data_IF_217617991357
#
_entry.id   IF_217617991357
#
_cell.length_a   1.000
_cell.length_b   1.000
_cell.length_c   1.000
_cell.angle_alpha   90.00
_cell.angle_beta   90.00
_cell.angle_gamma   90.00
#
_symmetry.space_group_name_H-M   'P 1'
#
loop_
_entity.id
_entity.type
_entity.pdbx_description
1 polymer ?
#
# COMPACT_ATOMS: atom_id res chain seq x y z
N UNK A 1 29.93 -49.89 29.62
CA UNK A 1 29.75 -50.65 30.98
C UNK A 1 28.76 -49.23 31.87
N UNK A 2 27.29 -49.82 31.35
CA UNK A 2 26.12 -49.29 32.45
C UNK A 2 25.39 -47.79 32.16
N UNK A 3 24.06 -48.28 31.15
CA UNK A 3 22.97 -47.74 31.65
C UNK A 3 22.52 -47.32 32.80
N UNK A 4 21.97 -46.08 32.68
CA UNK A 4 20.99 -45.88 33.78
C UNK A 4 19.93 -44.66 33.40
N UNK A 5 18.81 -44.94 32.90
CA UNK A 5 17.51 -43.99 33.23
C UNK A 5 16.91 -45.00 34.35
N UNK A 6 16.33 -44.16 35.14
CA UNK A 6 14.78 -43.40 35.30
C UNK A 6 14.94 -42.34 36.15
N UNK A 7 13.80 -41.84 35.87
CA UNK A 7 12.56 -41.20 37.12
C UNK A 7 11.86 -40.14 36.65
N UNK A 8 10.39 -40.81 36.45
CA UNK A 8 9.08 -39.75 36.16
C UNK A 8 9.51 -38.84 37.75
N UNK A 9 8.77 -37.87 37.08
CA UNK A 9 7.93 -37.10 38.80
C UNK A 9 6.91 -36.62 37.75
N UNK A 10 5.70 -36.80 37.20
CA UNK A 10 4.01 -36.43 37.55
C UNK A 10 4.38 -35.15 37.82
N UNK A 11 3.82 -33.96 37.42
CA UNK A 11 2.94 -33.18 38.06
C UNK A 11 1.64 -32.77 36.78
N UNK A 12 0.13 -33.59 37.39
CA UNK A 12 -0.76 -33.45 37.33
C UNK A 12 -1.33 -31.65 37.62
N UNK A 13 -1.58 -31.10 36.77
CA UNK A 13 -3.10 -30.54 36.64
C UNK A 13 -3.81 -29.53 35.88
N UNK A 14 -4.33 -29.45 34.77
CA UNK A 14 -5.26 -28.41 34.33
C UNK A 14 -4.97 -27.27 33.86
N UNK A 15 -4.95 -27.39 32.64
CA UNK A 15 -5.32 -25.68 31.54
C UNK A 15 -4.82 -25.98 30.75
N UNK A 16 -5.69 -25.37 29.74
CA UNK A 16 -5.18 -25.14 27.82
C UNK A 16 -4.54 -23.82 27.92
N UNK A 17 -3.49 -24.46 26.95
CA UNK A 17 -2.51 -23.23 27.05
C UNK A 17 -1.96 -24.00 25.60
N UNK A 18 -2.39 -23.57 24.40
CA UNK A 18 -1.89 -24.30 23.12
C UNK A 18 0.22 -23.16 23.46
N UNK A 19 0.87 -23.98 23.52
CA UNK A 19 2.31 -23.35 23.24
C UNK A 19 3.36 -24.12 22.43
N UNK A 20 3.34 -23.43 21.45
CA UNK A 20 4.10 -23.90 20.12
C UNK A 20 5.67 -24.21 20.50
N UNK A 21 5.62 -25.69 20.90
CA UNK A 21 7.04 -25.86 21.49
C UNK A 21 7.51 -26.72 20.52
N UNK A 22 8.52 -26.29 19.80
CA UNK A 22 9.49 -27.14 18.46
C UNK A 22 10.57 -28.39 19.75
N UNK A 23 9.97 -29.54 19.83
CA UNK A 23 10.70 -30.42 20.49
C UNK A 23 12.05 -30.98 19.12
N UNK A 24 13.25 -30.45 19.36
CA UNK A 24 14.49 -31.06 19.24
C UNK A 24 14.94 -32.57 19.70
N UNK A 25 14.34 -33.77 19.64
CA UNK A 25 15.42 -34.66 19.91
C UNK A 25 14.96 -36.09 19.49
N UNK A 26 15.71 -36.96 18.73
CA UNK A 26 16.03 -37.91 17.59
C UNK A 26 15.70 -38.33 15.88
N UNK A 27 16.59 -38.85 15.43
CA UNK A 27 16.43 -38.93 14.62
C UNK A 27 15.84 -40.17 13.34
N UNK A 28 16.07 -39.42 11.73
CA UNK A 28 15.05 -40.65 11.23
C UNK A 28 13.88 -40.52 10.95
N UNK A 29 13.06 -39.46 10.57
CA UNK A 29 12.48 -39.48 9.15
C UNK A 29 11.50 -37.91 9.04
N UNK A 30 11.67 -37.45 7.95
CA UNK A 30 10.99 -35.88 6.85
C UNK A 30 9.97 -35.59 8.12
N UNK A 31 10.46 -34.41 8.58
CA UNK A 31 9.45 -33.46 9.45
C UNK A 31 10.16 -32.12 8.34
N UNK A 32 9.00 -31.76 8.09
CA UNK A 32 9.24 -30.35 7.54
C UNK A 32 8.98 -29.40 8.50
N UNK A 33 10.27 -28.73 8.76
CA UNK A 33 9.84 -27.73 9.87
C UNK A 33 9.61 -26.29 8.92
N UNK A 34 8.21 -26.14 8.82
CA UNK A 34 8.02 -24.61 8.08
C UNK A 34 8.65 -23.30 8.82
N UNK A 35 10.04 -23.45 8.42
CA UNK A 35 10.87 -22.05 8.37
C UNK A 35 10.83 -21.65 6.63
N UNK A 36 10.73 -20.70 6.36
CA UNK A 36 11.20 -19.62 4.75
C UNK A 36 12.44 -19.74 4.78
N UNK A 37 13.38 -20.59 4.64
CA UNK A 37 14.90 -20.79 4.37
C UNK A 37 15.19 -21.03 2.94
N UNK A 38 14.53 -20.28 2.03
CA UNK A 38 14.89 -20.02 0.98
C UNK A 38 16.02 -19.88 0.86
N UNK A 39 16.78 -20.56 0.48
CA UNK A 39 18.24 -20.56 -0.21
C UNK A 39 18.44 -19.52 -1.34
N UNK A 40 19.62 -18.55 -0.99
CA UNK A 40 19.64 -17.73 -2.07
C UNK A 40 19.70 -17.82 -3.49
N UNK A 41 18.70 -18.33 -4.16
CA UNK A 41 18.90 -18.73 -5.41
C UNK A 41 19.90 -18.09 -6.54
N UNK A 42 20.73 -18.80 -7.12
CA UNK A 42 21.52 -18.02 -8.30
C UNK A 42 21.28 -17.20 -8.71
N UNK A 43 22.41 -15.87 -9.36
CA UNK A 43 21.80 -14.54 -10.06
C UNK A 43 20.96 -14.73 -11.52
N UNK A 44 20.42 -15.96 -12.34
CA UNK A 44 20.06 -16.27 -12.89
C UNK A 44 18.33 -16.48 -12.32
N UNK A 45 17.82 -16.14 -11.23
CA UNK A 45 16.50 -16.12 -10.87
C UNK A 45 15.65 -14.43 -11.13
N UNK A 46 16.48 -13.22 -11.66
CA UNK A 46 15.86 -12.34 -12.19
C UNK A 46 15.11 -12.26 -13.49
N UNK A 47 15.03 -13.55 -14.12
CA UNK A 47 14.83 -13.52 -15.50
C UNK A 47 13.38 -15.13 -15.14
N UNK A 48 12.67 -15.32 -13.99
CA UNK A 48 11.90 -16.00 -13.99
C UNK A 48 10.24 -15.03 -15.04
N UNK A 49 10.23 -15.69 -15.99
CA UNK A 49 8.87 -14.76 -17.07
C UNK A 49 7.73 -14.94 -16.07
N UNK A 50 7.60 -15.89 -15.17
CA UNK A 50 6.45 -16.27 -14.22
C UNK A 50 6.33 -14.62 -13.50
N UNK A 51 7.55 -14.33 -12.51
CA UNK A 51 7.22 -12.84 -11.73
C UNK A 51 6.84 -11.76 -12.62
N UNK A 52 7.02 -11.74 -13.87
CA UNK A 52 6.64 -10.44 -14.40
C UNK A 52 5.39 -10.72 -14.69
N UNK A 53 4.92 -11.70 -15.17
CA UNK A 53 3.67 -12.09 -15.47
C UNK A 53 2.29 -11.99 -14.36
N UNK A 54 2.98 -12.44 -13.64
CA UNK A 54 1.73 -12.56 -12.03
C UNK A 54 2.21 -10.83 -11.77
N UNK A 55 3.48 -10.25 -11.53
CA UNK A 55 3.55 -8.98 -11.23
C UNK A 55 2.65 -7.73 -11.80
N UNK A 56 2.60 -8.40 -13.64
CA UNK A 56 2.16 -7.37 -14.25
C UNK A 56 0.55 -7.58 -14.20
N UNK A 57 0.21 -8.77 -14.16
CA UNK A 57 -1.42 -9.17 -13.99
C UNK A 57 -1.86 -8.27 -12.59
N UNK A 58 -0.98 -8.59 -11.53
CA UNK A 58 -1.64 -8.32 -10.12
C UNK A 58 -1.44 -6.18 -10.09
N UNK A 59 -0.67 -5.57 -10.91
CA UNK A 59 -0.24 -3.76 -11.01
C UNK A 59 -1.69 -3.68 -12.03
N UNK A 60 -2.17 -4.26 -13.07
CA UNK A 60 -2.90 -4.21 -13.80
C UNK A 60 -4.75 -4.04 -13.17
N UNK A 61 -4.21 -5.45 -11.63
CA UNK A 61 -5.58 -5.26 -11.10
C UNK A 61 -6.10 -4.25 -10.14
N UNK A 62 -4.45 -4.07 -9.85
CA UNK A 62 -4.71 -2.94 -8.89
C UNK A 62 -4.65 -1.41 -9.52
N UNK A 63 -4.73 -0.95 -10.65
CA UNK A 63 -4.60 -0.08 -11.58
C UNK A 63 -6.50 -0.10 -12.09
N UNK A 64 -6.84 -1.25 -12.13
CA UNK A 64 -8.50 -1.17 -12.44
C UNK A 64 -8.87 -0.44 -11.15
N UNK A 65 -8.44 -0.57 -9.88
CA UNK A 65 -9.52 0.46 -8.97
C UNK A 65 -9.42 1.91 -8.97
N UNK A 66 -8.16 2.39 -10.29
CA UNK A 66 -8.43 4.03 -10.40
C UNK A 66 -9.41 4.29 -11.20
N UNK A 67 -10.17 3.27 -12.10
CA UNK A 67 -11.54 3.22 -13.12
C UNK A 67 -12.59 3.16 -11.89
N UNK A 68 -12.34 2.66 -10.68
CA UNK A 68 -13.54 2.29 -9.98
C UNK A 68 -14.04 3.36 -9.34
N UNK A 69 -13.60 4.82 -9.21
CA UNK A 69 -13.73 6.11 -8.84
C UNK A 69 -15.08 6.36 -9.73
N UNK A 70 -14.96 6.27 -11.40
CA UNK A 70 -16.51 6.39 -12.37
C UNK A 70 -17.38 5.62 -11.84
N UNK A 71 -17.78 4.04 -11.45
CA UNK A 71 -18.67 3.44 -11.31
C UNK A 71 -18.88 3.76 -10.05
N UNK A 72 -18.75 4.36 -8.79
CA UNK A 72 -18.83 4.94 -7.36
C UNK A 72 -19.39 6.16 -7.51
N UNK A 73 -19.30 7.26 -8.60
CA UNK A 73 -19.51 8.30 -8.77
C UNK A 73 -21.61 8.67 -8.47
N UNK A 74 -22.29 7.82 -8.95
CA UNK A 74 -23.31 7.45 -8.37
C UNK A 74 -24.03 6.66 -6.62
N UNK A 75 -23.46 6.41 -6.26
CA UNK A 75 -22.90 6.06 -5.10
C UNK A 75 -22.09 7.07 -4.16
N UNK A 76 -21.10 7.90 -4.33
CA UNK A 76 -21.23 8.94 -4.07
C UNK A 76 -21.48 9.91 -3.17
N UNK A 77 -23.34 10.04 -3.38
CA UNK A 77 -23.98 10.93 -4.05
C UNK A 77 -25.00 10.66 -2.38
N UNK A 78 -24.95 9.04 -1.95
CA UNK A 78 -25.25 8.36 -0.66
C UNK A 78 -24.52 8.37 0.84
N UNK A 79 -25.63 9.18 1.10
CA UNK A 79 -25.23 8.62 3.17
C UNK A 79 -24.44 7.21 3.18
N UNK A 80 -24.60 6.57 2.89
CA UNK A 80 -23.60 5.53 3.15
C UNK A 80 -22.33 5.35 2.81
N UNK A 81 -22.05 6.15 1.69
CA UNK A 81 -20.47 6.25 1.35
C UNK A 81 -19.39 6.46 1.97
N UNK A 82 -19.29 7.48 3.16
CA UNK A 82 -18.55 8.06 3.75
C UNK A 82 -18.00 6.34 4.70
N UNK A 83 -19.08 5.77 5.40
CA UNK A 83 -19.09 4.49 6.01
C UNK A 83 -18.34 3.66 5.74
N UNK A 84 -18.93 3.21 4.09
CA UNK A 84 -18.33 2.20 3.50
C UNK A 84 -16.84 2.39 2.75
N UNK A 85 -16.47 3.78 2.52
CA UNK A 85 -15.25 4.60 2.45
C UNK A 85 -14.40 4.08 3.89
N UNK A 86 -14.73 4.29 5.00
CA UNK A 86 -14.31 4.31 6.59
C UNK A 86 -13.86 2.90 6.28
N UNK A 87 -14.86 2.07 6.07
CA UNK A 87 -14.55 0.33 6.29
C UNK A 87 -13.46 -0.26 5.28
N UNK A 88 -13.27 0.33 3.90
CA UNK A 88 -12.05 0.12 3.24
C UNK A 88 -10.54 0.78 3.71
N UNK A 89 -10.72 1.89 3.97
CA UNK A 89 -9.64 2.66 4.24
C UNK A 89 -9.07 1.85 5.49
N UNK A 90 -9.98 1.63 6.41
CA UNK A 90 -9.46 0.26 7.73
C UNK A 90 -9.07 -0.98 7.37
N UNK A 91 -9.90 -1.35 5.99
CA UNK A 91 -8.86 -2.72 5.61
C UNK A 91 -7.72 -2.55 5.18
N UNK A 92 -7.45 -1.26 4.12
CA UNK A 92 -6.55 -1.27 3.59
C UNK A 92 -4.91 -0.82 4.79
N UNK A 93 -5.30 -0.32 5.61
CA UNK A 93 -4.61 0.05 6.73
C UNK A 93 -4.07 -1.63 7.34
N UNK A 94 -5.42 -2.15 7.58
CA UNK A 94 -4.98 -3.64 8.44
C UNK A 94 -4.62 -4.59 8.03
N UNK A 95 -4.35 -4.68 6.05
CA UNK A 95 -4.13 -5.57 5.44
C UNK A 95 -2.04 -5.05 5.12
N UNK A 96 -1.74 -3.35 4.93
CA UNK A 96 -0.54 -3.33 5.13
C UNK A 96 0.17 -3.41 6.59
N UNK A 97 -0.62 -3.07 7.34
CA UNK A 97 0.21 -3.50 8.75
C UNK A 97 0.74 -4.77 9.00
N UNK A 98 -0.39 -5.85 8.64
CA UNK A 98 -0.44 -6.79 8.99
C UNK A 98 0.60 -7.47 7.64
N UNK A 99 0.52 -7.17 6.64
CA UNK A 99 1.65 -7.26 5.67
C UNK A 99 2.86 -7.22 6.29
N UNK A 100 3.32 -5.78 6.57
CA UNK A 100 4.57 -5.50 7.01
C UNK A 100 4.76 -6.73 7.92
N UNK A 101 4.05 -6.91 9.04
CA UNK A 101 4.76 -7.70 10.49
C UNK A 101 4.54 -8.96 10.45
N UNK A 102 3.53 -10.00 9.49
CA UNK A 102 3.44 -11.04 9.48
C UNK A 102 4.32 -11.53 8.43
N UNK A 103 5.08 -11.00 7.27
CA UNK A 103 5.27 -11.70 6.11
C UNK A 103 6.69 -10.80 5.92
N UNK A 104 7.00 -9.40 5.63
CA UNK A 104 7.96 -8.57 5.19
C UNK A 104 9.20 -8.50 6.45
N UNK A 105 8.12 -8.43 7.87
CA UNK A 105 9.48 -8.23 8.75
C UNK A 105 10.18 -9.54 9.13
N UNK A 106 9.74 -10.54 9.16
CA UNK A 106 9.71 -11.71 9.25
C UNK A 106 11.00 -12.46 9.06
N UNK A 107 10.18 -12.35 7.34
CA UNK A 107 11.53 -12.79 5.90
C UNK A 107 13.04 -12.11 6.07
N UNK A 108 13.13 -10.59 6.81
CA UNK A 108 13.86 -9.84 6.56
C UNK A 108 15.07 -9.93 7.33
N UNK A 109 14.37 -10.45 9.25
CA UNK A 109 15.09 -10.46 10.44
C UNK A 109 15.69 -12.24 10.34
N UNK A 110 14.67 -13.04 9.94
CA UNK A 110 15.22 -14.15 10.45
C UNK A 110 15.31 -14.30 11.84
N UNK A 111 14.93 -15.91 12.02
CA UNK A 111 15.18 -16.06 13.59
C UNK A 111 16.45 -16.14 14.23
N UNK A 112 17.48 -15.96 13.38
CA UNK A 112 19.06 -15.86 14.42
C UNK A 112 19.35 -14.61 14.29
N UNK A 113 19.50 -14.08 15.50
CA UNK A 113 19.96 -12.99 15.79
C UNK A 113 21.46 -12.55 16.02
N UNK A 114 22.17 -13.64 15.83
CA UNK A 114 23.16 -13.88 15.40
C UNK A 114 24.05 -13.84 13.97
N UNK A 115 23.27 -13.56 13.38
CA UNK A 115 23.37 -13.32 11.83
C UNK A 115 24.12 -12.19 11.44
N UNK A 116 25.31 -12.40 11.17
CA UNK A 116 25.86 -11.15 10.52
C UNK A 116 24.68 -9.72 9.75
N UNK A 117 24.06 -9.99 9.31
CA UNK A 117 23.24 -9.70 8.58
C UNK A 117 22.14 -8.55 9.57
N UNK A 118 21.89 -8.92 10.58
CA UNK A 118 20.40 -8.20 11.34
C UNK A 118 20.96 -6.76 11.29
N UNK A 119 21.75 -6.39 11.85
CA UNK A 119 22.11 -5.23 11.50
C UNK A 119 21.72 -4.33 10.33
N UNK A 120 21.59 -4.71 9.24
CA UNK A 120 21.57 -4.51 7.73
C UNK A 120 19.69 -4.04 7.59
N UNK A 121 19.18 -5.34 8.12
CA UNK A 121 17.92 -5.83 7.93
C UNK A 121 17.16 -4.59 8.75
N UNK A 122 17.52 -4.52 10.13
CA UNK A 122 16.57 -3.40 11.09
C UNK A 122 17.27 -2.03 10.61
N UNK A 123 18.50 -1.86 9.89
CA UNK A 123 17.97 -0.82 9.56
C UNK A 123 17.64 -0.55 8.42
N UNK A 124 17.44 -1.46 7.21
CA UNK A 124 16.46 -1.09 6.36
C UNK A 124 15.33 -1.01 6.57
N UNK A 125 14.62 -1.67 7.56
CA UNK A 125 13.12 -1.71 7.87
C UNK A 125 13.12 0.34 8.35
N UNK A 126 13.79 0.74 9.20
CA UNK A 126 14.04 2.02 9.67
C UNK A 126 14.33 2.97 8.92
N UNK A 127 15.36 2.45 7.81
CA UNK A 127 14.97 3.04 6.56
C UNK A 127 14.36 3.45 5.66
N UNK A 128 13.37 2.45 4.69
CA UNK A 128 12.07 2.18 4.64
C UNK A 128 11.11 3.53 5.02
N UNK A 129 10.78 3.54 6.48
CA UNK A 129 10.12 4.28 7.44
C UNK A 129 10.50 5.79 7.33
N UNK A 130 11.62 6.04 7.29
CA UNK A 130 12.20 7.21 7.33
C UNK A 130 12.20 8.22 6.22
N UNK A 131 12.58 6.89 4.68
CA UNK A 131 12.27 7.59 3.11
C UNK A 131 11.09 8.11 3.17
N UNK A 132 9.77 7.19 3.79
CA UNK A 132 8.66 8.19 3.28
C UNK A 132 8.00 9.05 4.18
N UNK A 133 8.37 9.07 5.77
CA UNK A 133 8.29 9.94 6.40
C UNK A 133 9.33 11.17 5.66
N UNK A 134 10.57 11.17 5.49
CA UNK A 134 10.72 12.61 4.74
C UNK A 134 10.86 12.88 3.29
N UNK A 135 10.22 12.13 2.82
CA UNK A 135 9.93 12.36 1.13
C UNK A 135 8.49 12.98 1.59
N UNK A 136 7.39 12.28 2.11
CA UNK A 136 6.37 13.12 2.46
C UNK A 136 6.70 14.83 3.05
N UNK A 137 7.36 14.95 4.26
CA UNK A 137 7.72 16.02 4.55
C UNK A 137 8.63 16.90 3.39
N UNK A 138 9.29 16.42 2.70
CA UNK A 138 9.60 17.41 1.52
C UNK A 138 8.16 18.02 0.63
N UNK A 139 7.34 16.70 0.03
CA UNK A 139 6.66 17.18 -0.12
C UNK A 139 5.65 17.82 0.23
N UNK A 140 4.99 18.13 0.95
CA UNK A 140 4.38 19.21 2.17
C UNK A 140 4.97 20.15 2.22
N UNK A 141 6.73 20.32 2.45
CA UNK A 141 7.34 21.91 2.54
C UNK A 141 7.42 22.48 0.96
N UNK A 142 7.52 21.73 -0.02
CA UNK A 142 7.78 22.29 -1.41
C UNK A 142 6.40 23.10 -1.40
N UNK A 143 4.87 21.91 -1.32
CA UNK A 143 4.03 22.60 -2.01
C UNK A 143 3.16 23.37 -0.59
N UNK A 144 3.78 23.79 0.24
CA UNK A 144 3.13 24.93 1.24
C UNK A 144 3.96 25.98 0.80
N UNK A 145 5.04 25.78 -0.14
CA UNK A 145 5.99 27.13 -0.65
C UNK A 145 5.19 27.96 -2.02
N UNK A 146 4.65 26.95 -2.79
CA UNK A 146 3.46 27.52 -4.05
C UNK A 146 2.65 27.99 -3.41
N UNK A 147 1.79 28.09 -2.08
CA UNK A 147 0.92 28.10 -1.69
C UNK A 147 0.82 29.77 -1.25
N UNK A 148 2.23 30.30 -0.79
CA UNK A 148 2.42 31.57 -0.42
C UNK A 148 2.93 32.30 -1.21
N UNK A 149 4.06 31.88 -2.44
CA UNK A 149 4.32 33.12 -3.28
C UNK A 149 3.21 33.10 -4.19
N UNK A 150 1.54 32.89 -3.94
CA UNK A 150 0.70 33.43 -5.00
C UNK A 150 0.20 34.33 -4.97
N UNK A 151 -0.14 34.95 -3.13
CA UNK A 151 -0.38 35.63 -2.72
C UNK A 151 -0.24 37.20 -2.70
N UNK A 152 0.47 37.23 -4.17
CA UNK A 152 0.82 39.12 -4.20
C UNK A 152 -0.68 39.45 -5.30
N UNK A 153 -1.04 40.65 -4.28
CA UNK A 153 -2.05 41.52 -4.22
C UNK A 153 -2.06 42.27 -5.74
N UNK A 154 -2.22 41.52 -6.87
CA UNK A 154 -2.46 42.71 -8.19
C UNK A 154 -3.60 43.92 -7.75
N UNK A 155 -3.71 45.00 -7.14
CA UNK A 155 -4.49 45.61 -6.95
C UNK A 155 -4.36 45.96 -8.60
N UNK A 156 -6.02 45.94 -9.05
CA UNK A 156 -6.26 46.69 -10.16
C UNK A 156 -7.84 46.84 -10.23
N UNK A 157 -8.35 47.93 -9.74
CA UNK A 157 -9.77 48.23 -10.17
C UNK A 157 -11.61 47.72 -10.89
N UNK A 158 -11.96 47.94 -10.26
CA UNK A 158 -13.56 47.31 -10.87
C UNK A 158 -13.88 48.32 -12.17
N UNK A 159 -14.93 47.79 -12.93
CA UNK A 159 -15.60 48.61 -13.85
C UNK A 159 -16.25 47.51 -14.37
N UNK A 160 -17.96 47.85 -13.55
CA UNK A 160 -19.17 47.15 -14.43
C UNK A 160 -19.02 47.32 -15.92
N UNK A 161 -19.30 46.19 -16.16
CA UNK A 161 -19.93 46.19 -17.62
C UNK A 161 -21.25 44.44 -17.74
N UNK A 162 -22.35 44.72 -18.04
CA UNK A 162 -23.38 43.75 -18.46
C UNK A 162 -22.37 42.77 -20.36
N UNK A 163 -22.65 41.54 -20.37
CA UNK A 163 -22.99 40.86 -21.87
C UNK A 163 -23.11 39.79 -22.19
N UNK A 164 -24.22 39.19 -22.84
CA UNK A 164 -24.02 37.53 -23.06
C UNK A 164 -24.59 37.84 -24.49
N UNK A 165 -24.99 36.87 -25.48
CA UNK A 165 -23.22 35.98 -25.73
C UNK A 165 -23.05 35.94 -27.48
N UNK A 166 -22.15 35.57 -28.04
CA UNK A 166 -21.81 35.75 -29.43
C UNK A 166 -20.59 34.62 -29.88
N UNK A 167 -21.58 33.64 -30.81
CA UNK A 167 -21.39 31.93 -31.04
C UNK A 167 -20.30 32.50 -32.37
N UNK A 168 -19.04 31.83 -32.27
CA UNK A 168 -18.50 31.94 -33.44
C UNK A 168 -17.63 30.32 -33.55
N UNK A 169 -17.71 29.64 -34.49
CA UNK A 169 -17.14 28.58 -34.82
C UNK A 169 -16.04 28.50 -35.94
N UNK A 170 -14.82 28.26 -35.05
CA UNK A 170 -13.40 27.82 -35.87
C UNK A 170 -13.14 25.98 -35.78
N UNK A 171 -13.13 25.49 -36.76
CA UNK A 171 -13.05 23.70 -36.72
C UNK A 171 -11.46 23.53 -37.00
N UNK A 172 -10.79 22.75 -35.44
CA UNK A 172 -9.49 22.21 -35.80
C UNK A 172 -9.43 20.87 -34.80
N UNK A 173 -9.31 19.46 -35.44
CA UNK A 173 -9.28 18.19 -35.16
C UNK A 173 -7.94 18.04 -34.36
N UNK A 174 -7.89 17.64 -33.25
CA UNK A 174 -8.59 16.72 -32.44
C UNK A 174 -8.14 16.73 -30.49
N UNK A 175 -8.59 15.96 -30.03
CA UNK A 175 -9.33 15.55 -28.65
C UNK A 175 -10.71 16.85 -27.78
N UNK A 176 -11.55 16.31 -28.29
CA UNK A 176 -12.64 17.20 -27.10
C UNK A 176 -12.76 16.96 -25.96
N UNK A 177 -11.65 16.30 -25.18
CA UNK A 177 -11.70 15.29 -23.51
C UNK A 177 -11.09 16.56 -22.52
N UNK A 178 -10.16 17.55 -23.41
CA UNK A 178 -9.60 18.69 -22.82
C UNK A 178 -10.40 20.23 -22.70
N UNK A 179 -11.51 20.04 -23.16
CA UNK A 179 -12.21 21.32 -23.38
C UNK A 179 -12.97 21.25 -21.90
N UNK A 180 -12.46 21.99 -20.89
CA UNK A 180 -13.52 23.23 -20.28
C UNK A 180 -12.72 23.60 -19.12
N UNK A 181 -12.68 25.08 -18.89
CA UNK A 181 -11.59 25.99 -17.76
C UNK A 181 -10.43 25.75 -17.53
N UNK A 182 -9.79 26.95 -17.84
CA UNK A 182 -8.37 27.13 -17.87
C UNK A 182 -7.71 26.76 -16.43
N UNK A 183 -6.52 26.20 -16.81
CA UNK A 183 -5.92 24.98 -15.56
C UNK A 183 -5.36 26.52 -14.76
N UNK A 184 -5.69 27.23 -14.14
CA UNK A 184 -4.71 28.70 -13.93
C UNK A 184 -4.97 27.98 -12.24
N UNK A 185 -5.58 28.65 -11.57
CA UNK A 185 -5.86 27.99 -10.29
C UNK A 185 -6.27 26.69 -9.70
N UNK A 186 -6.83 25.78 -10.44
CA UNK A 186 -7.35 24.52 -9.67
C UNK A 186 -5.81 23.69 -10.20
N UNK A 187 -4.99 24.48 -10.34
CA UNK A 187 -3.30 23.39 -11.04
C UNK A 187 -2.44 22.70 -9.82
N UNK A 188 -2.54 23.62 -8.53
CA UNK A 188 -1.49 23.03 -7.73
C UNK A 188 -1.72 21.65 -6.34
N UNK A 189 -3.62 22.12 -6.47
CA UNK A 189 -3.77 20.62 -6.09
C UNK A 189 -4.06 19.70 -6.56
N UNK A 190 -4.39 19.58 -8.14
CA UNK A 190 -4.35 19.13 -8.68
C UNK A 190 -2.98 18.19 -8.91
N UNK A 191 -2.02 19.10 -9.39
CA UNK A 191 -0.73 18.52 -9.32
C UNK A 191 0.03 17.51 -7.89
N UNK A 192 -0.04 18.23 -6.82
CA UNK A 192 -0.05 17.71 -5.70
C UNK A 192 -0.14 16.89 -5.46
N UNK A 193 -1.64 16.38 -5.35
CA UNK A 193 -2.49 15.17 -5.29
C UNK A 193 -1.76 13.67 -6.14
N UNK A 194 -1.57 14.15 -7.31
CA UNK A 194 -1.55 13.39 -8.55
C UNK A 194 -0.14 12.97 -8.23
N UNK A 195 1.07 13.90 -7.92
CA UNK A 195 2.66 13.19 -7.96
C UNK A 195 2.66 12.72 -6.38
N UNK A 196 2.02 13.16 -5.35
CA UNK A 196 2.11 12.27 -4.18
C UNK A 196 1.59 10.60 -4.33
N UNK A 197 0.12 10.48 -4.86
CA UNK A 197 -0.44 9.45 -5.63
C UNK A 197 0.76 8.63 -6.36
N UNK A 198 1.43 9.10 -7.53
CA UNK A 198 2.59 8.69 -8.36
C UNK A 198 3.93 7.71 -7.73
N UNK A 199 4.24 8.70 -6.32
CA UNK A 199 4.96 8.55 -5.83
C UNK A 199 4.69 6.94 -4.98
N UNK A 200 3.58 7.53 -4.45
CA UNK A 200 2.98 6.16 -3.72
C UNK A 200 3.05 4.73 -4.13
N UNK A 201 2.13 4.73 -5.33
CA UNK A 201 1.85 3.94 -6.17
C UNK A 201 3.15 3.58 -7.07
N UNK A 202 4.15 4.37 -7.41
CA UNK A 202 5.74 3.72 -7.75
C UNK A 202 6.61 2.81 -6.51
N UNK A 203 6.42 2.70 -5.33
CA UNK A 203 6.50 2.35 -3.98
C UNK A 203 5.87 1.31 -4.05
N UNK A 204 4.67 0.96 -3.97
CA UNK A 204 3.63 -0.50 -3.99
C UNK A 204 4.30 -1.18 -5.30
N UNK A 205 4.33 -0.34 -6.56
CA UNK A 205 4.98 -1.25 -7.50
C UNK A 205 6.35 -1.72 -6.84
N UNK A 206 7.42 -1.14 -6.71
CA UNK A 206 8.52 -1.99 -6.36
C UNK A 206 8.74 -2.95 -5.02
N UNK A 207 7.70 -2.91 -4.10
CA UNK A 207 6.91 -3.86 -3.13
C UNK A 207 6.56 -4.77 -3.99
N UNK A 208 5.85 -4.71 -5.11
CA UNK A 208 5.27 -5.85 -5.71
C UNK A 208 6.00 -6.91 -5.90
N UNK A 209 6.82 -5.83 -7.06
CA UNK A 209 7.91 -6.33 -7.82
C UNK A 209 8.87 -7.38 -7.22
N UNK A 210 9.26 -7.09 -5.98
CA UNK A 210 9.94 -7.82 -5.36
C UNK A 210 10.10 -9.02 -3.96
N UNK A 211 8.44 -8.92 -4.28
CA UNK A 211 7.94 -9.69 -3.51
C UNK A 211 7.53 -11.17 -4.41
N UNK A 212 7.42 -10.08 -5.65
CA UNK A 212 7.01 -12.32 -6.81
C UNK A 212 8.38 -12.81 -7.30
N UNK A 213 9.46 -11.59 -6.96
CA UNK A 213 10.91 -12.46 -7.12
C UNK A 213 11.08 -13.52 -6.08
N UNK A 214 11.08 -12.98 -4.28
CA UNK A 214 10.76 -13.86 -3.75
C UNK A 214 10.22 -15.16 -3.59
N UNK A 215 8.79 -14.86 -3.76
CA UNK A 215 8.28 -16.14 -3.63
C UNK A 215 6.20 -15.14 -4.43
N UNK A 216 6.24 -16.47 -5.17
CA UNK A 216 4.91 -16.37 -5.53
C UNK A 216 3.27 -15.83 -4.82
N UNK A 217 3.49 -16.66 -3.79
CA UNK A 217 2.85 -16.51 -2.58
C UNK A 217 3.03 -15.05 -1.45
N UNK A 218 3.99 -14.64 -1.61
CA UNK A 218 4.45 -13.44 -1.01
C UNK A 218 4.20 -12.30 -1.78
N UNK A 219 4.39 -12.16 -3.44
CA UNK A 219 4.02 -11.55 -4.06
C UNK A 219 2.47 -11.34 -4.68
N UNK A 220 1.71 -12.48 -4.03
CA UNK A 220 0.31 -12.45 -4.29
C UNK A 220 -0.29 -11.65 -2.94
N UNK A 221 0.06 -11.75 -1.70
CA UNK A 221 0.03 -11.34 -0.13
C UNK A 221 -0.07 -9.70 -0.32
N UNK A 222 1.35 -9.51 -1.02
CA UNK A 222 1.49 -7.92 -1.11
C UNK A 222 0.58 -7.40 -2.01
N UNK A 223 0.35 -8.12 -3.11
CA UNK A 223 -0.66 -7.80 -4.22
C UNK A 223 -2.00 -7.33 -3.53
N UNK A 224 -2.51 -8.16 -2.49
CA UNK A 224 -4.03 -8.22 -2.08
C UNK A 224 -3.61 -6.96 -0.84
N UNK A 225 -2.67 -7.25 -0.36
CA UNK A 225 -2.81 -5.89 0.78
C UNK A 225 -2.63 -4.24 0.12
N UNK A 226 -1.77 -3.97 -0.99
CA UNK A 226 -1.54 -2.70 -2.15
C UNK A 226 -2.81 -3.37 -2.44
N UNK A 227 -3.91 -3.53 -3.21
CA UNK A 227 -5.34 -3.47 -3.84
C UNK A 227 -6.18 -3.26 -2.51
N UNK A 228 -5.95 -3.50 -1.48
CA UNK A 228 -6.84 -2.93 -0.34
C UNK A 228 -6.22 -1.49 0.26
N UNK A 229 -5.31 -1.18 -0.10
CA UNK A 229 -5.19 0.58 0.39
C UNK A 229 -5.31 1.67 -0.60
N UNK A 230 -4.94 1.10 -1.87
CA UNK A 230 -5.22 1.87 -3.12
C UNK A 230 -6.84 1.94 -3.78
N UNK A 231 -7.50 1.03 -3.14
CA UNK A 231 -8.93 1.48 -3.66
C UNK A 231 -9.64 2.43 -2.91
N UNK A 232 -10.02 2.47 -2.18
CA UNK A 232 -9.87 3.72 -0.75
C UNK A 232 -9.17 5.41 -1.60
N UNK A 233 -7.78 4.86 -1.73
CA UNK A 233 -6.92 6.17 -1.39
C UNK A 233 -7.21 6.85 -2.99
N UNK A 234 -7.49 5.98 -4.48
CA UNK A 234 -7.91 6.73 -5.26
C UNK A 234 -9.32 6.97 -5.54
N UNK A 235 -10.13 6.36 -4.59
CA UNK A 235 -11.37 7.35 -4.57
C UNK A 235 -11.25 8.39 -3.52
N UNK A 236 -10.67 8.63 -2.93
CA UNK A 236 -10.41 9.76 -2.05
C UNK A 236 -9.75 10.86 -2.89
N UNK A 237 -8.50 10.43 -3.76
CA UNK A 237 -7.75 11.57 -4.55
C UNK A 237 -9.13 11.72 -5.65
N UNK A 238 -9.64 10.94 -6.33
CA UNK A 238 -10.87 11.59 -7.09
C UNK A 238 -12.18 12.24 -6.96
N UNK A 239 -12.56 12.37 -5.17
CA UNK A 239 -13.17 13.43 -4.61
C UNK A 239 -12.59 14.81 -4.27
N UNK A 240 -10.86 14.40 -4.02
CA UNK A 240 -10.31 16.24 -4.13
C UNK A 240 -10.49 16.60 -5.30
N UNK A 241 -10.08 15.70 -6.18
CA UNK A 241 -9.93 16.30 -7.71
C UNK A 241 -10.93 16.86 -8.26
N UNK A 242 -12.12 16.78 -8.04
CA UNK A 242 -13.55 16.67 -8.55
C UNK A 242 -13.71 18.28 -7.46
N UNK A 243 -13.85 18.31 -6.05
CA UNK A 243 -13.52 19.37 -5.41
C UNK A 243 -12.73 20.73 -6.01
N UNK A 244 -11.32 20.21 -6.45
CA UNK A 244 -10.83 21.21 -7.06
C UNK A 244 -10.96 21.60 -8.09
N UNK A 245 -12.46 21.16 -8.71
CA UNK A 245 -13.17 22.25 -9.93
C UNK A 245 -12.46 21.39 -11.28
N UNK A 246 -11.90 20.18 -11.04
CA UNK A 246 -11.57 19.32 -12.59
C UNK A 246 -12.89 18.49 -12.88
N UNK A 247 -12.78 18.47 -14.09
CA UNK A 247 -14.43 17.88 -14.88
C UNK A 247 -13.95 15.87 -14.38
N UNK A 248 -15.14 15.33 -14.45
CA UNK A 248 -15.01 13.64 -14.34
C UNK A 248 -13.70 13.22 -15.13
N UNK A 249 -13.84 13.49 -16.28
CA UNK A 249 -12.90 12.73 -17.04
C UNK A 249 -11.47 13.12 -17.36
N UNK A 250 -11.09 14.66 -16.60
CA UNK A 250 -10.00 14.96 -15.64
C UNK A 250 -9.54 14.49 -14.84
N UNK A 251 -10.49 14.27 -13.88
CA UNK A 251 -10.43 13.44 -12.75
C UNK A 251 -9.32 12.25 -12.29
N UNK A 252 -10.22 11.29 -13.74
CA UNK A 252 -10.20 9.89 -13.82
C UNK A 252 -8.83 9.92 -14.74
N UNK A 253 -8.29 10.78 -15.41
CA UNK A 253 -7.12 10.74 -16.14
C UNK A 253 -6.20 11.01 -15.22
N UNK A 254 -6.13 12.47 -14.93
CA UNK A 254 -5.18 12.48 -13.29
C UNK A 254 -4.90 11.04 -12.42
N UNK A 255 -5.78 10.38 -12.14
CA UNK A 255 -5.61 9.09 -11.40
C UNK A 255 -5.17 7.66 -12.09
N UNK A 256 -5.15 7.57 -13.45
CA UNK A 256 -5.01 6.69 -13.70
C UNK A 256 -3.57 7.11 -14.11
N UNK A 257 -2.99 8.65 -14.51
CA UNK A 257 -1.57 9.13 -14.83
C UNK A 257 -0.36 8.37 -13.49
N UNK A 258 -1.08 9.02 -12.35
CA UNK A 258 -0.15 8.53 -11.36
C UNK A 258 -0.03 7.28 -10.72
N UNK A 259 -1.33 6.56 -11.17
CA UNK A 259 -1.40 4.57 -10.79
C UNK A 259 -0.14 4.23 -12.06
N UNK A 260 -0.18 4.51 -13.32
CA UNK A 260 0.74 4.35 -14.03
C UNK A 260 2.66 4.12 -13.64
N UNK A 261 2.69 4.47 -12.81
CA UNK A 261 3.94 4.72 -11.90
C UNK A 261 4.34 3.82 -11.55
N UNK A 262 3.39 2.97 -10.82
CA UNK A 262 3.47 1.14 -9.84
C UNK A 262 3.98 0.53 -11.44
N UNK A 263 3.38 0.26 -12.82
CA UNK A 263 4.54 -0.45 -13.46
C UNK A 263 6.09 -0.40 -13.56
N UNK A 264 6.56 0.98 -13.16
CA UNK A 264 7.73 1.07 -13.65
C UNK A 264 8.60 1.18 -12.26
N UNK A 265 7.72 1.31 -10.72
CA UNK A 265 7.79 0.57 -10.31
C UNK A 265 8.22 -1.34 -9.23
N UNK A 266 6.88 -1.66 -10.11
CA UNK A 266 7.18 -2.96 -10.60
C UNK A 266 8.59 -3.62 -11.26
N UNK A 267 8.55 -2.74 -12.41
CA UNK A 267 9.84 -3.54 -13.43
C UNK A 267 11.12 -3.00 -12.83
N UNK A 268 10.96 -2.32 -11.43
CA UNK A 268 12.52 -1.61 -10.67
C UNK A 268 12.79 -2.96 -9.86
N UNK A 269 11.56 -2.80 -9.08
CA UNK A 269 11.57 -4.18 -7.92
C UNK A 269 11.57 -5.81 -8.59
N UNK A 270 11.09 -5.99 -9.93
CA UNK A 270 11.84 -7.36 -10.18
C UNK A 270 13.50 -7.30 -10.41
N UNK A 271 13.22 -5.97 -11.18
CA UNK A 271 15.33 -5.94 -11.64
C UNK A 271 16.44 -5.87 -10.33
N UNK A 272 15.76 -5.04 -9.88
CA UNK A 272 17.16 -4.88 -8.25
C UNK A 272 16.68 -5.79 -7.07
N UNK A 273 15.34 -6.66 -6.76
CA UNK A 273 15.03 -7.93 -6.21
C UNK A 273 16.15 -9.13 -6.89
N UNK A 274 16.39 -9.18 -7.86
CA UNK A 274 17.00 -9.95 -8.82
C UNK A 274 18.68 -9.95 -8.63
N UNK A 275 19.18 -8.81 -8.44
CA UNK A 275 20.35 -8.17 -8.75
C UNK A 275 20.83 -7.85 -7.36
N UNK A 276 19.97 -7.64 -6.16
CA UNK A 276 20.59 -7.02 -4.89
C UNK A 276 19.98 -7.79 -3.58
N UNK A 277 20.50 -7.89 -2.62
CA UNK A 277 19.92 -8.41 -1.61
C UNK A 277 18.59 -8.88 -1.39
N UNK A 278 17.63 -9.60 -1.86
CA UNK A 278 16.12 -9.78 -1.55
C UNK A 278 15.77 -8.87 0.32
N UNK A 279 16.08 -9.42 0.91
CA UNK A 279 16.36 -9.26 2.19
C UNK A 279 16.40 -7.72 2.32
N UNK A 280 16.98 -6.77 2.40
CA UNK A 280 17.05 -5.10 2.48
C UNK A 280 15.79 -4.79 1.60
N UNK A 281 15.44 -5.38 0.53
CA UNK A 281 14.00 -4.69 0.27
C UNK A 281 13.20 -5.09 0.82
N UNK A 282 13.01 -6.14 1.12
CA UNK A 282 11.68 -6.49 2.33
C UNK A 282 11.88 -5.65 3.60
N UNK A 283 13.05 -5.19 3.92
CA UNK A 283 13.61 -4.44 4.92
C UNK A 283 12.92 -3.01 4.79
N UNK A 284 13.28 -2.52 3.66
CA UNK A 284 12.82 -1.40 3.42
C UNK A 284 11.13 -1.63 2.86
N UNK A 285 10.38 -1.90 2.64
CA UNK A 285 9.07 -2.09 1.98
C UNK A 285 8.40 -2.31 3.79
N UNK A 286 8.42 -3.54 4.63
CA UNK A 286 8.14 -3.42 5.80
C UNK A 286 7.96 -2.03 6.57
N UNK A 287 9.14 -1.25 6.92
CA UNK A 287 9.36 0.23 7.11
C UNK A 287 8.39 0.91 6.74
N UNK A 288 8.30 0.89 5.27
CA UNK A 288 7.43 1.68 4.33
C UNK A 288 6.00 1.37 4.31
N UNK A 289 5.26 0.36 4.70
CA UNK A 289 4.31 0.13 5.11
C UNK A 289 3.94 -0.06 6.19
N UNK A 290 5.02 0.10 7.37
CA UNK A 290 4.79 0.57 8.41
C UNK A 290 4.23 2.34 8.67
N UNK A 291 5.09 2.78 8.26
CA UNK A 291 4.76 4.28 8.09
C UNK A 291 3.07 4.90 7.49
N UNK A 292 3.45 4.17 6.47
CA UNK A 292 1.85 4.33 5.74
C UNK A 292 0.51 3.90 6.62
N UNK A 293 0.53 2.79 7.07
CA UNK A 293 -0.29 2.47 8.11
C UNK A 293 -0.94 3.35 9.42
N UNK A 294 0.48 3.61 9.86
CA UNK A 294 0.56 4.34 11.09
C UNK A 294 0.24 5.86 10.63
N UNK A 295 0.51 6.37 9.65
CA UNK A 295 0.17 7.74 9.05
C UNK A 295 -1.42 7.86 9.12
N UNK A 296 -2.04 6.74 8.26
CA UNK A 296 -3.55 6.75 7.80
C UNK A 296 -4.21 6.35 8.92
N UNK A 297 -3.49 6.01 9.91
CA UNK A 297 -4.31 5.35 11.35
C UNK A 297 -4.67 6.91 12.22
N UNK A 298 -3.62 8.03 12.05
CA UNK A 298 -3.38 9.18 12.89
C UNK A 298 -4.33 10.08 12.08
N UNK A 299 -4.24 9.90 10.93
CA UNK A 299 -5.09 10.79 9.91
C UNK A 299 -6.30 10.70 9.92
N UNK A 300 -7.00 10.08 10.23
CA UNK A 300 -8.37 9.45 10.48
C UNK A 300 -8.47 9.83 11.90
N UNK A 301 -7.88 9.65 12.41
CA UNK A 301 -8.40 9.99 14.17
C UNK A 301 -8.34 11.68 14.38
N UNK A 302 -8.27 11.79 13.37
CA UNK A 302 -8.38 13.71 13.85
C UNK A 302 -9.61 14.26 12.92
N UNK A 303 -10.11 13.51 12.68
CA UNK A 303 -11.50 14.13 11.62
C UNK A 303 -12.49 14.16 12.93
N UNK A 304 -12.84 15.39 13.21
CA UNK A 304 -13.87 15.98 14.13
C UNK A 304 -15.29 15.55 13.52
N UNK A 305 -15.74 14.34 14.40
CA UNK A 305 -17.21 13.76 14.16
C UNK A 305 -18.61 13.78 15.44
N UNK A 306 -19.37 14.30 15.00
CA UNK A 306 -20.49 14.32 15.87
C UNK A 306 -20.34 13.10 16.95
N UNK A 307 -21.10 12.49 18.34
CA UNK A 307 -20.80 12.10 19.49
C UNK A 307 -21.31 10.62 18.98
N UNK A 308 -22.49 10.79 18.58
CA UNK A 308 -23.21 9.69 18.18
C UNK A 308 -22.95 8.65 16.93
N UNK A 309 -22.58 9.67 15.95
CA UNK A 309 -21.41 9.10 14.95
C UNK A 309 -20.32 8.70 15.06
N UNK A 310 -19.72 9.41 15.87
CA UNK A 310 -18.29 8.48 16.57
C UNK A 310 -18.21 6.74 16.56
N UNK A 311 -19.04 6.36 18.06
CA UNK A 311 -19.14 5.17 17.80
C UNK A 311 -19.25 4.15 16.86
N UNK A 312 -20.07 4.94 15.78
CA UNK A 312 -20.28 4.01 14.47
C UNK A 312 -19.27 3.64 13.47
N UNK A 313 -18.86 4.90 13.63
CA UNK A 313 -17.43 5.15 12.94
C UNK A 313 -16.54 4.21 13.36
N UNK A 314 -16.57 4.39 14.83
CA UNK A 314 -15.25 3.11 15.27
C UNK A 314 -15.32 1.70 15.28
N UNK A 315 -16.50 1.68 15.51
CA UNK A 315 -16.91 0.12 15.02
C UNK A 315 -16.52 -0.18 14.04
N UNK A 316 -16.94 0.83 12.77
CA UNK A 316 -16.69 0.28 11.27
C UNK A 316 -15.01 -0.03 10.99
N UNK A 317 -14.27 1.17 11.67
CA UNK A 317 -12.63 1.23 11.31
C UNK A 317 -12.19 -0.29 12.13
N UNK A 318 -12.99 -0.69 13.49
CA UNK A 318 -12.46 -1.78 13.71
C UNK A 318 -12.57 -3.32 13.37
N UNK A 319 -13.91 -3.19 12.31
CA UNK A 319 -14.28 -4.37 11.68
C UNK A 319 -12.96 -4.15 10.56
N UNK A 320 -13.03 -3.18 9.53
CA UNK A 320 -12.16 -3.21 8.58
C UNK A 320 -10.48 -3.33 9.16
N UNK A 321 -10.22 -2.58 9.95
CA UNK A 321 -8.39 -3.01 10.45
C UNK A 321 -8.65 -4.44 11.21
N UNK A 322 -9.60 -5.24 11.59
CA UNK A 322 -9.76 -6.83 11.87
C UNK A 322 -9.57 -7.36 11.02
N UNK A 323 -10.78 -7.33 9.75
CA UNK A 323 -10.79 -8.47 8.38
C UNK A 323 -9.75 -7.50 7.82
N UNK A 324 -8.38 -6.87 7.60
CA UNK A 324 -7.38 -6.95 7.09
C UNK A 324 -6.31 -7.34 7.75
N UNK A 325 -6.30 -7.79 9.12
CA UNK A 325 -5.53 -8.87 9.46
C UNK A 325 -5.89 -10.19 9.37
N UNK A 326 -7.12 -10.01 9.20
CA UNK A 326 -7.94 -11.75 9.18
C UNK A 326 -7.58 -12.30 7.93
N UNK A 327 -7.41 -11.16 6.71
CA UNK A 327 -7.42 -11.57 5.44
C UNK A 327 -5.71 -12.20 5.22
N UNK A 328 -5.01 -11.32 6.03
CA UNK A 328 -3.41 -11.18 5.85
C UNK A 328 -2.95 -12.63 6.71
N UNK A 329 -3.66 -12.98 7.81
CA UNK A 329 -3.30 -13.92 8.75
C UNK A 329 -3.98 -15.15 7.92
N UNK A 330 -4.94 -15.34 7.09
CA UNK A 330 -5.02 -16.50 6.26
C UNK A 330 -4.54 -16.91 5.54
N UNK A 331 -4.36 -15.73 4.84
CA UNK A 331 -3.65 -16.10 3.48
C UNK A 331 -1.82 -16.76 4.58
N UNK A 332 -1.34 -16.11 5.13
CA UNK A 332 0.22 -16.63 5.84
C UNK A 332 -0.35 -18.21 6.72
N UNK A 333 -1.30 -18.09 7.22
CA UNK A 333 -1.65 -19.88 7.97
C UNK A 333 -1.71 -20.46 6.99
N UNK A 334 -2.63 -20.16 5.61
CA UNK A 334 -2.60 -21.18 4.62
C UNK A 334 -1.69 -21.28 3.78
N UNK A 335 -0.78 -20.56 3.89
CA UNK A 335 0.85 -20.25 2.96
C UNK A 335 1.18 -21.78 2.86
N UNK A 336 1.58 -22.54 4.00
CA UNK A 336 2.24 -24.14 3.78
C UNK A 336 1.30 -25.04 2.91
N UNK A 337 -0.06 -24.73 2.60
CA UNK A 337 -0.99 -25.86 2.29
C UNK A 337 -1.36 -25.55 0.81
N UNK A 338 -0.94 -24.42 0.46
CA UNK A 338 -0.95 -23.84 -1.11
C UNK A 338 0.27 -24.21 -1.91
N UNK A 339 0.19 -25.47 -2.24
CA UNK A 339 1.43 -25.90 -3.33
C UNK A 339 1.36 -25.48 -4.77
N UNK A 340 1.59 -24.11 -5.16
CA UNK A 340 2.08 -23.32 -6.49
C UNK A 340 3.05 -23.73 -6.78
N UNK A 341 3.57 -25.30 -7.58
CA UNK A 341 4.33 -25.50 -8.36
C UNK A 341 4.50 -24.62 -9.51
#
# INVERSE_FOLDING_TARGET
MRDYSPALRTLKHTGRTHALTCSVLNGHSSTKCCGFASSPAPLNSALRPSAWGYGFLAVSIINLSSLMGLALVPFAAKPCFPKVLSYFTALGIGTLFSNAVLQLIPEVLGFDPGADNYNLSVTGIFGGFYVLFFTEGILKMVLKTEHEVRHHPVHTSMTHSSDLPQYGRTRTVCCGWLRSRPLGSVRTVAWMVTLSDALHNFADGLVIGASFVASVLAGFSTSIAVMCEELPHELGDFVILLNAGLSIPQAVFFNILSSLSCYLGLALGILVGGAFAPNAIFGIAGGMFLYVSAVDMVARSSWQMTPRSSVLFFLIQNAGLLSGFAVILLITLFAGDISLE
#
